data_IF_516044911769
#
_entry.id   IF_516044911769
#
_cell.length_a   1.000
_cell.length_b   1.000
_cell.length_c   1.000
_cell.angle_alpha   90.00
_cell.angle_beta   90.00
_cell.angle_gamma   90.00
#
_symmetry.space_group_name_H-M   'P 1'
#
loop_
_entity.id
_entity.type
_entity.pdbx_description
1 polymer ?
#
# COMPACT_ATOMS: atom_id res chain seq x y z
N UNK A 1 44.62 -42.59 -47.81
CA UNK A 1 44.74 -40.81 -47.68
C UNK A 1 42.36 -41.07 -46.77
N UNK A 2 42.56 -41.00 -45.44
CA UNK A 2 41.24 -40.87 -45.00
C UNK A 2 41.01 -39.31 -44.52
N UNK A 3 40.42 -38.99 -45.19
CA UNK A 3 39.34 -37.48 -45.11
C UNK A 3 39.01 -37.70 -43.84
N UNK A 4 38.41 -36.96 -42.51
CA UNK A 4 38.48 -36.69 -40.96
C UNK A 4 37.26 -35.72 -41.62
N UNK A 5 35.67 -35.61 -41.65
CA UNK A 5 35.17 -35.01 -41.76
C UNK A 5 35.31 -34.57 -40.16
N UNK A 6 35.27 -33.22 -39.61
CA UNK A 6 34.81 -32.88 -38.31
C UNK A 6 33.39 -32.27 -38.55
N UNK A 7 32.10 -32.35 -37.83
CA UNK A 7 31.14 -32.14 -37.40
C UNK A 7 31.09 -31.01 -36.48
N UNK A 8 31.32 -29.58 -36.61
CA UNK A 8 31.07 -28.75 -35.56
C UNK A 8 29.79 -28.05 -35.28
N UNK A 9 29.20 -28.76 -34.07
CA UNK A 9 27.60 -28.67 -33.28
C UNK A 9 28.26 -27.35 -32.61
N UNK A 10 27.05 -26.29 -33.55
CA UNK A 10 26.86 -25.09 -33.07
C UNK A 10 25.87 -24.97 -32.14
N UNK A 11 25.97 -24.60 -30.89
CA UNK A 11 24.95 -24.72 -29.90
C UNK A 11 24.16 -23.64 -29.89
N UNK A 12 23.19 -23.38 -30.37
CA UNK A 12 22.90 -21.63 -30.58
C UNK A 12 21.90 -22.23 -28.92
N UNK A 13 22.81 -21.07 -28.06
CA UNK A 13 21.70 -20.85 -26.84
C UNK A 13 21.07 -19.52 -27.07
N UNK A 14 19.52 -20.14 -27.16
CA UNK A 14 18.76 -19.38 -26.68
C UNK A 14 18.63 -18.34 -25.26
N UNK A 15 19.13 -17.32 -25.95
CA UNK A 15 18.54 -16.17 -24.42
C UNK A 15 17.70 -15.64 -24.72
N UNK A 16 16.59 -16.80 -23.91
CA UNK A 16 15.56 -16.40 -23.08
C UNK A 16 15.57 -14.81 -22.27
N UNK A 17 15.88 -14.01 -23.09
CA UNK A 17 15.71 -12.00 -22.33
C UNK A 17 14.80 -12.81 -21.19
N UNK A 18 15.44 -12.69 -19.75
CA UNK A 18 14.27 -12.60 -18.71
C UNK A 18 14.07 -11.26 -18.46
N UNK A 19 12.74 -10.67 -19.36
CA UNK A 19 11.98 -9.53 -19.56
C UNK A 19 11.66 -9.32 -17.80
N UNK A 20 12.27 -8.07 -17.23
CA UNK A 20 12.43 -8.18 -15.98
C UNK A 20 11.06 -7.00 -15.74
N UNK A 21 10.44 -7.36 -14.52
CA UNK A 21 9.00 -6.06 -14.28
C UNK A 21 9.34 -4.70 -14.43
N UNK A 22 8.44 -4.23 -15.47
CA UNK A 22 8.48 -3.10 -15.73
C UNK A 22 8.31 -2.19 -14.70
N UNK A 23 9.11 -1.00 -14.61
CA UNK A 23 8.96 0.20 -13.54
C UNK A 23 8.48 1.12 -14.18
N UNK A 24 7.31 1.90 -14.36
CA UNK A 24 6.79 2.84 -14.94
C UNK A 24 6.09 3.96 -14.01
N UNK A 25 6.82 5.39 -14.31
CA UNK A 25 5.60 6.67 -13.63
C UNK A 25 4.72 7.13 -14.35
N UNK A 26 3.27 7.11 -13.89
CA UNK A 26 2.44 7.12 -14.59
C UNK A 26 1.80 8.70 -14.35
N UNK A 27 1.01 9.23 -14.35
CA UNK A 27 0.34 10.09 -14.34
C UNK A 27 -1.51 9.84 -14.67
N UNK A 28 -1.84 9.99 -12.95
CA UNK A 28 -3.36 9.17 -13.23
C UNK A 28 -3.94 11.09 -12.88
N UNK A 29 -5.02 11.41 -14.18
CA UNK A 29 -5.86 12.08 -13.70
C UNK A 29 -7.04 12.16 -12.36
N UNK A 30 -7.15 13.05 -11.89
CA UNK A 30 -8.28 12.89 -10.43
C UNK A 30 -9.10 13.84 -10.72
N UNK A 31 -10.20 13.42 -11.30
CA UNK A 31 -11.35 14.09 -11.33
C UNK A 31 -11.56 14.87 -10.27
N UNK A 32 -11.72 14.16 -8.70
CA UNK A 32 -12.07 15.24 -7.81
C UNK A 32 -11.38 16.23 -7.58
N UNK A 33 -9.93 15.84 -7.57
CA UNK A 33 -8.85 16.98 -7.14
C UNK A 33 -8.63 17.96 -8.38
N UNK A 34 -9.18 17.73 -9.71
CA UNK A 34 -9.01 18.14 -10.99
C UNK A 34 -7.33 18.45 -11.27
N UNK A 35 -6.19 17.49 -11.14
CA UNK A 35 -4.99 17.20 -11.32
C UNK A 35 -4.42 16.13 -11.42
N UNK A 36 -3.60 16.15 -12.18
CA UNK A 36 -2.59 15.07 -12.32
C UNK A 36 -1.81 14.72 -11.57
N UNK A 37 -1.84 13.15 -10.82
CA UNK A 37 -1.19 12.97 -9.66
C UNK A 37 -0.47 11.30 -10.61
N UNK A 38 0.74 11.95 -9.93
CA UNK A 38 1.90 10.70 -10.22
C UNK A 38 1.86 9.38 -9.08
N UNK A 39 2.05 8.36 -9.90
CA UNK A 39 1.63 6.97 -9.62
C UNK A 39 2.82 5.69 -10.61
N UNK A 40 4.02 5.63 -9.24
CA UNK A 40 4.62 4.47 -9.90
C UNK A 40 4.38 2.93 -9.63
N UNK A 41 4.36 2.83 -11.25
CA UNK A 41 3.37 0.95 -11.11
C UNK A 41 4.88 0.43 -11.48
N UNK A 42 4.90 -1.02 -10.80
CA UNK A 42 5.74 -2.17 -11.28
C UNK A 42 4.72 -3.26 -11.77
N UNK A 43 5.50 -3.53 -12.81
CA UNK A 43 4.35 -4.39 -13.49
C UNK A 43 5.07 -5.91 -13.88
N UNK A 44 5.13 -7.48 -12.94
CA UNK A 44 5.62 -8.51 -13.80
C UNK A 44 5.34 -8.73 -15.19
N UNK A 45 6.62 -9.06 -15.79
CA UNK A 45 6.39 -9.65 -17.12
C UNK A 45 5.10 -10.35 -17.17
N UNK A 46 4.55 -11.32 -16.29
CA UNK A 46 3.30 -11.74 -16.86
C UNK A 46 1.78 -10.70 -17.10
N UNK A 47 1.90 -9.98 -16.45
CA UNK A 47 1.09 -8.76 -16.76
C UNK A 47 1.31 -7.91 -17.96
N UNK A 48 2.77 -7.45 -18.38
CA UNK A 48 3.13 -7.08 -19.44
C UNK A 48 2.65 -7.64 -20.69
N UNK A 49 2.33 -9.30 -20.31
CA UNK A 49 1.54 -10.26 -21.47
C UNK A 49 0.54 -10.64 -21.68
N UNK A 50 0.03 -9.57 -20.43
CA UNK A 50 -2.17 -9.52 -20.65
C UNK A 50 -2.33 -10.55 -19.74
N UNK A 51 -1.35 -10.94 -19.34
CA UNK A 51 -2.38 -12.19 -17.75
C UNK A 51 -3.05 -11.24 -16.63
N UNK A 52 -3.82 -11.02 -16.03
CA UNK A 52 -4.47 -10.57 -15.16
C UNK A 52 -3.50 -10.90 -13.92
N UNK A 53 -3.44 -9.85 -13.06
CA UNK A 53 -2.81 -10.02 -11.50
C UNK A 53 -2.87 -9.36 -10.31
N UNK A 54 -3.14 -9.91 -9.27
CA UNK A 54 -3.55 -9.17 -8.26
C UNK A 54 -2.43 -8.12 -7.89
N UNK A 55 -3.15 -7.05 -7.16
CA UNK A 55 -2.67 -5.68 -6.84
C UNK A 55 -2.37 -5.78 -5.30
N UNK A 56 -1.35 -4.84 -5.00
CA UNK A 56 -1.36 -4.02 -3.49
C UNK A 56 -0.65 -2.98 -4.40
N UNK A 57 -1.47 -1.55 -3.45
CA UNK A 57 -1.45 -0.36 -3.52
C UNK A 57 -0.07 -0.25 -1.93
N UNK A 58 1.03 0.23 -2.40
CA UNK A 58 1.99 1.05 -1.51
C UNK A 58 1.77 2.34 -1.06
N UNK A 59 1.22 2.93 -0.42
CA UNK A 59 1.15 4.53 0.42
C UNK A 59 2.34 4.84 1.35
N UNK A 60 2.93 6.27 1.03
CA UNK A 60 4.09 6.59 1.11
C UNK A 60 4.11 7.27 2.42
N UNK A 61 5.18 7.61 2.98
CA UNK A 61 5.20 8.34 4.68
C UNK A 61 4.84 9.89 4.62
N UNK A 62 4.79 10.52 4.85
CA UNK A 62 4.71 12.11 5.46
C UNK A 62 6.06 12.59 4.44
N UNK A 63 5.90 13.52 3.96
CA UNK A 63 6.99 14.65 3.53
C UNK A 63 7.50 13.61 1.90
N UNK A 64 7.03 12.17 1.69
CA UNK A 64 7.37 11.46 0.52
C UNK A 64 6.69 11.89 -0.31
N UNK A 65 6.91 11.06 -1.49
CA UNK A 65 6.11 10.53 -2.37
C UNK A 65 6.12 9.08 -3.34
N UNK A 66 5.95 9.24 -4.53
CA UNK A 66 5.71 8.20 -5.55
C UNK A 66 6.81 6.90 -5.33
N UNK A 67 8.20 7.50 -5.23
CA UNK A 67 9.32 7.06 -5.24
C UNK A 67 9.63 6.17 -4.19
N UNK A 68 8.75 6.56 -2.95
CA UNK A 68 9.37 6.30 -1.65
C UNK A 68 9.36 4.33 -1.54
N UNK A 69 8.65 3.97 -2.07
CA UNK A 69 8.79 2.40 -1.98
C UNK A 69 9.38 2.13 -2.75
N UNK A 70 10.03 2.43 -3.69
CA UNK A 70 11.49 1.89 -4.38
C UNK A 70 12.63 2.25 -3.86
N UNK A 71 12.55 3.05 -3.24
CA UNK A 71 13.88 3.23 -2.03
C UNK A 71 14.12 2.95 -0.99
N UNK A 72 13.00 2.14 -0.66
CA UNK A 72 12.96 1.59 0.70
C UNK A 72 13.19 0.09 0.40
N UNK A 73 12.45 -0.39 -1.20
CA UNK A 73 12.84 -1.43 -0.80
C UNK A 73 13.41 -2.01 -1.97
N UNK A 74 14.15 -1.71 -3.11
CA UNK A 74 15.00 -1.59 -4.12
C UNK A 74 14.65 -3.02 -5.58
N UNK A 75 14.68 -4.42 -4.57
CA UNK A 75 14.32 -5.14 -5.37
C UNK A 75 12.67 -5.55 -5.30
N UNK A 76 11.38 -4.33 -5.27
CA UNK A 76 10.43 -4.65 -5.65
C UNK A 76 10.51 -5.01 -6.99
N UNK A 77 10.74 -4.91 -8.09
CA UNK A 77 10.86 -5.23 -9.34
C UNK A 77 10.53 -6.63 -9.83
N UNK A 78 11.86 -7.20 -9.24
CA UNK A 78 12.39 -8.58 -8.62
C UNK A 78 11.17 -9.12 -7.90
N UNK A 79 10.74 -8.89 -6.97
CA UNK A 79 9.44 -9.37 -5.93
C UNK A 79 8.05 -9.04 -7.06
N UNK A 80 7.99 -8.14 -7.55
CA UNK A 80 6.56 -8.19 -8.80
C UNK A 80 6.36 -9.87 -9.42
N UNK A 81 7.94 -10.00 -9.97
CA UNK A 81 8.36 -11.07 -10.95
C UNK A 81 7.58 -12.08 -10.20
N UNK A 82 8.98 -12.70 -9.13
CA UNK A 82 8.85 -13.32 -8.35
C UNK A 82 7.35 -14.27 -7.80
N UNK A 83 6.55 -13.66 -7.31
CA UNK A 83 5.29 -13.09 -6.78
C UNK A 83 4.06 -13.01 -7.89
N UNK A 84 4.22 -12.60 -9.13
CA UNK A 84 3.33 -11.72 -9.97
C UNK A 84 2.36 -11.03 -9.43
N UNK A 85 2.61 -9.97 -8.76
CA UNK A 85 1.44 -9.13 -7.94
C UNK A 85 2.22 -8.13 -8.60
N UNK A 86 1.31 -7.14 -9.27
CA UNK A 86 1.71 -5.65 -9.55
C UNK A 86 1.48 -5.22 -8.04
N UNK A 87 2.63 -3.59 -8.59
CA UNK A 87 2.90 -2.76 -6.84
C UNK A 87 2.38 -1.20 -7.30
N UNK A 88 1.62 -0.90 -7.00
CA UNK A 88 1.20 0.71 -7.38
C UNK A 88 1.29 1.69 -6.27
N UNK A 89 2.52 2.79 -6.53
CA UNK A 89 2.76 3.63 -5.60
C UNK A 89 1.95 5.18 -5.73
N UNK A 90 1.22 5.24 -5.59
CA UNK A 90 0.60 6.75 -5.48
C UNK A 90 1.39 7.80 -4.94
N UNK A 91 1.69 9.15 -5.56
CA UNK A 91 2.03 9.93 -4.33
C UNK A 91 0.56 10.57 -4.03
N UNK A 92 0.84 10.56 -2.39
CA UNK A 92 -0.56 10.49 -1.62
C UNK A 92 -0.05 12.31 -0.80
N UNK A 93 0.13 12.95 -2.30
CA UNK A 93 0.56 14.38 -1.40
C UNK A 93 1.72 14.81 0.25
N UNK A 94 2.05 15.55 0.22
CA UNK A 94 3.48 16.11 1.71
C UNK A 94 2.23 15.70 2.36
N UNK A 95 1.83 15.74 2.90
CA UNK A 95 0.95 15.66 4.09
C UNK A 95 -0.48 15.32 4.38
N UNK A 96 -1.19 14.86 3.20
CA UNK A 96 -2.25 14.23 2.88
C UNK A 96 -3.17 13.88 4.36
N UNK A 97 -2.52 12.62 4.62
CA UNK A 97 -3.21 11.81 5.22
C UNK A 97 -4.19 10.65 4.95
N UNK A 98 -3.98 10.96 3.52
CA UNK A 98 -4.78 10.28 2.37
C UNK A 98 -6.73 10.10 2.41
N UNK A 99 -6.96 11.54 3.58
CA UNK A 99 -8.02 11.91 3.54
C UNK A 99 -8.64 12.46 2.48
N UNK A 100 -10.29 12.87 2.86
CA UNK A 100 -10.78 13.67 1.65
C UNK A 100 -11.12 14.55 2.81
N UNK A 101 -10.27 15.64 2.65
CA UNK A 101 -10.05 17.25 3.66
C UNK A 101 -11.93 17.66 3.96
N UNK A 102 -12.52 17.51 4.81
CA UNK A 102 -13.70 18.23 5.01
C UNK A 102 -13.47 20.01 5.13
N UNK A 103 -12.12 20.30 5.15
CA UNK A 103 -11.78 21.95 4.96
C UNK A 103 -11.54 22.31 3.62
N UNK A 104 -10.27 21.97 3.02
CA UNK A 104 -9.55 22.27 2.11
C UNK A 104 -10.72 21.03 0.38
N UNK A 105 -11.51 21.53 -0.21
CA UNK A 105 -11.97 20.84 -1.67
C UNK A 105 -11.65 19.88 -2.73
N UNK A 106 -10.33 20.41 -2.47
CA UNK A 106 -8.70 20.41 -3.93
C UNK A 106 -8.33 18.98 -3.31
N UNK A 107 -8.70 18.06 -1.76
CA UNK A 107 -7.83 17.60 -1.06
C UNK A 107 -8.96 16.66 -0.94
N UNK A 108 -8.75 15.56 -2.18
CA UNK A 108 -9.80 14.30 -2.31
C UNK A 108 -9.37 12.97 -2.20
N UNK A 109 -7.77 12.64 -1.27
CA UNK A 109 -7.40 11.65 -1.04
C UNK A 109 -7.54 10.62 -0.84
N UNK A 110 -8.92 10.23 -0.13
CA UNK A 110 -9.04 9.08 0.15
C UNK A 110 -10.27 8.81 -1.36
N UNK A 111 -10.87 9.69 -1.73
CA UNK A 111 -11.25 9.14 -3.28
C UNK A 111 -10.72 8.85 -4.19
N UNK A 112 -9.25 9.54 -4.20
CA UNK A 112 -8.58 9.38 -5.69
C UNK A 112 -7.92 7.62 -5.06
N UNK A 113 -7.40 7.08 -4.56
CA UNK A 113 -6.99 6.27 -3.77
C UNK A 113 -8.09 4.92 -4.00
N UNK A 114 -9.01 5.30 -3.22
CA UNK A 114 -10.23 3.88 -3.35
C UNK A 114 -11.30 3.73 -4.48
N UNK A 115 -11.18 5.02 -5.26
CA UNK A 115 -12.09 5.12 -6.91
C UNK A 115 -11.73 5.41 -7.61
N UNK A 116 -10.68 6.57 -8.05
CA UNK A 116 -10.46 6.91 -9.28
C UNK A 116 -8.76 6.02 -9.88
N UNK A 117 -7.93 5.90 -8.55
CA UNK A 117 -7.00 5.19 -9.05
C UNK A 117 -7.22 3.27 -8.91
N UNK A 118 -7.98 2.87 -8.77
CA UNK A 118 -8.92 1.51 -8.17
C UNK A 118 -9.22 1.35 -10.37
N UNK A 119 -10.20 2.71 -10.74
CA UNK A 119 -10.49 2.28 -11.80
C UNK A 119 -9.34 2.43 -12.99
N UNK A 120 -8.72 2.96 -12.90
CA UNK A 120 -7.40 3.57 -13.39
C UNK A 120 -6.38 1.98 -13.23
N UNK A 121 -6.03 1.62 -12.74
CA UNK A 121 -5.65 0.50 -12.50
C UNK A 121 -5.85 -0.86 -13.14
N UNK A 122 -7.24 -0.72 -12.97
CA UNK A 122 -8.04 -2.08 -13.47
C UNK A 122 -8.17 -2.07 -15.10
N UNK A 123 -8.24 -0.93 -15.84
CA UNK A 123 -8.23 -0.42 -17.06
C UNK A 123 -7.14 -0.60 -17.29
N UNK A 124 -6.31 -0.39 -17.23
CA UNK A 124 -4.78 0.00 -17.80
C UNK A 124 -3.41 -0.68 -17.47
N UNK A 125 -3.46 -1.56 -16.46
CA UNK A 125 -2.35 -2.48 -15.78
C UNK A 125 -2.49 -4.16 -15.72
N UNK A 126 -4.11 -4.44 -16.42
CA UNK A 126 -3.67 -5.95 -16.53
C UNK A 126 -3.88 -6.18 -15.01
N UNK A 127 -4.70 -5.91 -14.26
CA UNK A 127 -5.20 -6.12 -12.64
C UNK A 127 -6.55 -6.91 -12.84
N UNK A 128 -6.37 -7.72 -11.64
CA UNK A 128 -8.02 -8.49 -11.43
C UNK A 128 -8.77 -7.71 -10.95
N UNK A 129 -9.47 -7.48 -11.44
CA UNK A 129 -10.81 -6.16 -11.33
C UNK A 129 -11.61 -6.87 -9.88
N UNK A 130 -11.38 -7.35 -8.70
CA UNK A 130 -11.80 -7.66 -7.87
C UNK A 130 -11.15 -6.78 -6.35
N UNK A 131 -11.98 -7.15 -5.18
CA UNK A 131 -11.21 -6.64 -4.31
C UNK A 131 -10.66 -7.92 -3.20
N UNK A 132 -11.38 -9.24 -3.80
CA UNK A 132 -10.53 -10.33 -2.91
C UNK A 132 -8.84 -10.55 -3.21
N UNK A 133 -8.40 -9.63 -4.80
CA UNK A 133 -6.80 -9.72 -5.56
C UNK A 133 -6.51 -8.51 -4.74
N UNK A 134 -6.97 -7.57 -4.41
CA UNK A 134 -6.67 -6.11 -3.98
C UNK A 134 -6.02 -5.89 -3.02
N UNK A 135 -5.14 -5.62 -2.16
CA UNK A 135 -4.49 -4.81 -1.13
C UNK A 135 -4.24 -3.79 -1.11
N UNK A 136 -3.71 -2.83 0.07
CA UNK A 136 -3.79 -1.68 0.53
C UNK A 136 -2.61 -1.85 1.46
N UNK A 137 -1.49 -1.19 1.72
CA UNK A 137 -0.67 -1.35 2.86
C UNK A 137 0.00 0.28 2.52
N UNK A 138 0.83 0.55 3.85
CA UNK A 138 1.48 1.55 3.56
C UNK A 138 2.35 2.24 4.82
N UNK A 139 3.22 2.71 4.89
CA UNK A 139 4.26 3.30 5.89
C UNK A 139 4.06 4.66 6.37
N UNK A 140 3.93 5.11 8.08
CA UNK A 140 3.33 5.98 8.35
C UNK A 140 2.34 6.47 8.09
N UNK A 141 2.05 8.04 7.75
CA UNK A 141 1.07 8.44 7.05
C UNK A 141 0.50 7.47 6.02
N UNK A 142 1.38 6.35 5.16
CA UNK A 142 0.63 6.16 4.55
C UNK A 142 0.35 4.45 5.43
N UNK A 143 0.24 3.87 6.14
CA UNK A 143 -0.04 3.03 7.16
C UNK A 143 -1.42 3.79 7.81
N UNK A 144 -1.40 4.84 8.03
CA UNK A 144 -2.81 5.41 8.51
C UNK A 144 -3.53 5.59 7.08
N UNK A 145 -3.19 6.08 5.88
CA UNK A 145 -4.28 5.96 5.17
C UNK A 145 -4.62 4.67 4.14
N UNK A 146 -3.78 3.33 4.35
CA UNK A 146 -4.22 2.30 3.63
C UNK A 146 -5.11 1.97 4.69
N UNK A 147 -5.44 1.94 5.97
CA UNK A 147 -5.99 1.30 7.16
C UNK A 147 -8.04 2.22 6.88
N UNK A 148 -7.22 3.46 6.77
CA UNK A 148 -8.21 4.51 6.44
C UNK A 148 -8.80 4.12 5.04
N UNK A 149 -8.45 3.35 4.33
CA UNK A 149 -9.19 3.59 2.83
C UNK A 149 -9.59 2.30 3.06
N UNK A 150 -9.16 1.18 3.21
CA UNK A 150 -9.74 -0.05 3.39
C UNK A 150 -10.90 -0.24 3.94
N UNK A 151 -10.85 0.46 5.58
CA UNK A 151 -11.76 -0.26 6.90
C UNK A 151 -13.00 0.86 6.46
N UNK A 152 -13.29 2.25 5.49
CA UNK A 152 -14.44 2.98 5.08
C UNK A 152 -14.47 2.49 3.37
N UNK A 153 -13.90 1.86 2.78
CA UNK A 153 -14.29 1.68 1.49
C UNK A 153 -13.97 -0.02 1.81
N UNK A 154 -14.90 -1.30 1.55
CA UNK A 154 -14.31 -2.52 2.41
C UNK A 154 -14.76 -3.18 1.31
N UNK A 155 -15.84 -2.30 0.05
CA UNK A 155 -15.95 -3.20 -0.91
C UNK A 155 -14.84 -3.17 -2.21
N UNK A 156 -13.91 -2.39 -1.76
CA UNK A 156 -12.84 -1.74 -2.95
C UNK A 156 -11.68 -2.91 -2.52
N UNK A 157 -11.42 -2.86 -1.29
CA UNK A 157 -10.17 -3.93 -0.85
C UNK A 157 -10.64 -5.38 0.14
N UNK A 158 -9.82 -6.23 -0.42
CA UNK A 158 -10.48 -7.47 0.32
C UNK A 158 -8.93 -7.67 1.69
N UNK A 159 -8.31 -6.71 1.44
CA UNK A 159 -6.30 -6.75 2.58
C UNK A 159 -5.89 -5.76 2.92
N UNK A 160 -5.58 -5.95 4.07
CA UNK A 160 -5.20 -3.95 4.32
C UNK A 160 -3.74 -4.31 5.41
N UNK A 161 -3.10 -3.77 5.14
CA UNK A 161 -1.58 -3.80 6.09
C UNK A 161 -1.13 -1.84 6.75
N UNK A 162 -0.65 -2.31 7.65
CA UNK A 162 0.15 -0.71 8.19
C UNK A 162 0.97 -1.16 8.84
N UNK A 163 2.02 -0.70 7.97
CA UNK A 163 3.84 -0.22 9.20
C UNK A 163 3.81 0.92 9.50
N UNK A 164 3.96 0.68 10.69
CA UNK A 164 4.50 1.93 11.87
C UNK A 164 3.14 3.03 10.77
N UNK A 165 2.21 2.69 10.99
CA UNK A 165 1.16 3.91 11.39
C UNK A 165 0.78 4.95 11.78
N UNK A 166 0.17 5.92 11.63
CA UNK A 166 -0.29 6.74 12.80
C UNK A 166 -1.76 6.08 13.09
N UNK A 167 -2.43 5.80 13.30
CA UNK A 167 -3.41 5.08 13.74
C UNK A 167 -4.58 5.58 14.50
N UNK A 168 -3.67 6.08 15.60
CA UNK A 168 -4.96 7.92 16.58
C UNK A 168 -3.63 8.53 16.66
N UNK A 169 -4.20 9.43 15.84
CA UNK A 169 -3.41 10.88 15.50
C UNK A 169 -3.59 12.08 16.62
N UNK A 170 -4.77 11.73 17.51
CA UNK A 170 -5.03 12.75 18.74
C UNK A 170 -4.19 13.36 19.54
N UNK A 171 -3.04 12.18 19.56
CA UNK A 171 -2.23 12.37 20.67
C UNK A 171 -1.03 13.28 19.98
N UNK A 172 -0.98 13.75 18.62
CA UNK A 172 0.10 14.54 17.94
C UNK A 172 -0.81 15.66 17.13
N UNK A 173 -1.41 16.57 17.87
CA UNK A 173 -2.42 17.77 16.85
C UNK A 173 -1.66 18.56 16.78
N UNK A 174 -0.10 19.00 17.09
CA UNK A 174 0.89 19.65 16.11
C UNK A 174 1.41 19.47 15.20
N UNK A 175 1.19 18.03 14.99
CA UNK A 175 2.40 17.41 14.02
C UNK A 175 2.01 17.56 12.73
N UNK A 176 2.95 16.99 11.35
CA UNK A 176 2.72 16.94 10.16
C UNK A 176 1.52 17.65 9.44
N UNK A 177 1.40 18.34 9.84
CA UNK A 177 0.22 19.64 8.81
C UNK A 177 -0.93 19.06 9.18
N UNK A 178 -1.57 18.40 10.05
CA UNK A 178 -2.65 17.58 10.19
C UNK A 178 -3.98 18.66 10.13
N UNK A 179 -3.76 19.79 11.10
CA UNK A 179 -4.58 21.06 11.41
C UNK A 179 -5.13 21.94 10.51
N UNK A 180 -4.54 21.79 8.73
CA UNK A 180 -4.55 22.31 7.93
C UNK A 180 -6.28 21.84 6.93
N UNK A 181 -5.65 20.48 7.29
CA UNK A 181 -6.84 19.66 6.34
C UNK A 181 -8.30 19.28 7.45
N UNK A 182 -8.38 19.58 8.70
CA UNK A 182 -8.97 19.03 9.62
C UNK A 182 -9.17 20.06 11.16
N UNK A 183 -9.00 20.74 10.78
CA UNK A 183 -8.62 22.23 12.13
C UNK A 183 -8.03 22.14 13.09
N UNK A 184 -7.91 23.08 13.72
CA UNK A 184 -7.24 22.35 14.90
C UNK A 184 -8.49 21.93 15.91
N UNK A 185 -7.60 20.86 16.85
CA UNK A 185 -8.45 19.85 17.71
C UNK A 185 -9.22 20.22 18.53
N UNK A 186 -8.39 21.09 19.21
CA UNK A 186 -9.69 21.61 20.45
C UNK A 186 -11.02 22.11 20.35
N UNK A 187 -11.24 22.88 18.91
CA UNK A 187 -12.00 23.86 17.93
C UNK A 187 -12.86 22.62 17.43
N UNK A 188 -12.04 21.12 16.84
CA UNK A 188 -13.02 19.74 15.84
C UNK A 188 -12.48 18.93 16.79
N UNK A 189 -12.74 18.61 17.90
CA UNK A 189 -12.44 17.20 18.59
C UNK A 189 -13.64 16.68 17.68
N UNK A 190 -15.01 16.23 16.99
CA UNK A 190 -15.85 15.50 16.69
C UNK A 190 -15.10 15.39 14.63
N UNK A 191 -14.14 16.38 14.37
CA UNK A 191 -14.12 16.38 13.24
C UNK A 191 -12.50 15.54 13.49
N UNK A 192 -11.23 15.52 14.28
CA UNK A 192 -10.34 14.94 14.42
C UNK A 192 -10.78 13.65 15.04
N UNK A 193 -11.81 12.94 15.76
CA UNK A 193 -12.25 11.61 16.33
C UNK A 193 -12.86 10.80 14.97
N UNK A 194 -13.18 11.77 14.01
CA UNK A 194 -13.88 10.81 12.94
C UNK A 194 -12.46 10.55 11.46
N UNK A 195 -11.94 11.77 12.03
CA UNK A 195 -10.44 10.88 10.92
C UNK A 195 -9.49 10.56 11.43
N UNK A 196 -9.70 9.76 12.27
CA UNK A 196 -8.71 9.14 13.09
C UNK A 196 -8.73 7.31 12.87
N UNK A 197 -8.12 6.45 13.01
CA UNK A 197 -8.32 5.08 12.45
C UNK A 197 -9.11 4.40 13.24
N UNK A 198 -8.58 4.44 14.44
CA UNK A 198 -8.78 3.34 15.57
C UNK A 198 -10.63 3.83 16.08
N UNK A 199 -11.19 4.85 15.53
CA UNK A 199 -12.62 5.30 16.12
C UNK A 199 -13.50 4.23 14.71
N UNK A 200 -12.59 4.05 13.70
CA UNK A 200 -13.54 3.37 12.31
C UNK A 200 -13.40 2.02 12.28
N UNK A 201 -12.73 0.95 13.44
CA UNK A 201 -12.58 0.06 13.66
C UNK A 201 -14.22 -0.84 14.13
N UNK A 202 -14.88 0.51 13.96
CA UNK A 202 -16.46 -0.17 14.47
C UNK A 202 -17.20 -0.86 13.40
N UNK A 203 -16.77 -0.17 12.12
CA UNK A 203 -16.88 -0.75 10.82
C UNK A 203 -17.15 -2.05 10.07
N UNK A 204 -15.73 -2.36 11.09
CA UNK A 204 -15.15 -3.80 10.68
C UNK A 204 -16.20 -4.77 11.72
N UNK A 205 -16.71 -5.84 10.84
CA UNK A 205 -17.11 -7.10 10.91
C UNK A 205 -15.70 -8.10 10.41
N UNK A 206 -16.04 -8.86 11.97
CA UNK A 206 -15.25 -10.40 11.32
C UNK A 206 -14.99 -10.73 9.97
N UNK A 207 -13.76 -11.11 9.29
CA UNK A 207 -13.73 -11.68 7.98
C UNK A 207 -13.53 -10.54 6.99
N UNK A 208 -14.14 -9.21 7.77
CA UNK A 208 -14.61 -8.00 6.17
C UNK A 208 -13.02 -7.78 5.64
N UNK A 209 -12.48 -8.00 6.22
CA UNK A 209 -10.96 -7.67 5.64
C UNK A 209 -9.95 -8.59 6.09
N UNK A 210 -8.47 -8.87 5.44
CA UNK A 210 -7.69 -9.61 6.16
C UNK A 210 -6.85 -8.28 6.40
N UNK A 211 -6.17 -8.64 7.74
CA UNK A 211 -5.42 -7.01 8.53
C UNK A 211 -4.27 -7.68 8.67
N UNK A 212 -2.95 -6.83 8.19
CA UNK A 212 -1.60 -6.94 8.78
C UNK A 212 -1.41 -5.66 9.58
N UNK A 213 -0.77 -5.48 10.97
CA UNK A 213 -0.84 -4.51 11.25
C UNK A 213 1.08 -5.11 11.51
N UNK A 214 2.08 -3.90 12.04
CA UNK A 214 3.53 -4.01 12.23
C UNK A 214 3.93 -2.68 12.40
N UNK A 215 4.51 -3.12 13.56
CA UNK A 215 5.25 -1.71 14.73
C UNK A 215 6.33 -2.04 15.19
N UNK A 216 7.59 -1.26 15.36
CA UNK A 216 8.58 -1.51 15.97
C UNK A 216 8.60 -0.88 16.87
N UNK A 217 8.64 -1.70 18.40
CA UNK A 217 8.55 -0.99 19.73
C UNK A 217 9.94 -0.38 20.23
N UNK A 218 10.42 0.43 19.45
CA UNK A 218 11.09 1.99 19.73
C UNK A 218 10.52 2.63 18.91
N UNK A 219 9.35 2.59 18.10
CA UNK A 219 8.55 3.40 17.39
C UNK A 219 7.76 4.86 18.19
N UNK A 220 7.51 5.89 17.87
CA UNK A 220 6.15 6.68 18.61
C UNK A 220 5.49 6.20 18.47
N UNK A 221 4.93 5.71 17.04
CA UNK A 221 3.58 5.23 17.05
C UNK A 221 3.19 3.85 17.42
N UNK A 222 4.35 3.25 18.29
CA UNK A 222 4.12 1.81 18.80
C UNK A 222 2.71 1.66 19.88
N UNK A 223 2.71 2.91 20.78
CA UNK A 223 1.52 2.51 21.43
C UNK A 223 0.43 2.68 20.61
N UNK A 224 0.40 3.79 19.73
CA UNK A 224 -1.13 4.09 18.82
C UNK A 224 -1.89 2.32 18.32
N UNK A 225 -0.45 1.76 17.46
CA UNK A 225 -0.58 0.55 17.18
C UNK A 225 -1.04 -0.75 17.95
N UNK A 226 -0.79 -0.55 19.31
CA UNK A 226 -0.84 -1.42 20.30
C UNK A 226 -2.23 -1.10 20.55
N UNK A 227 -2.76 -0.43 20.91
CA UNK A 227 -4.38 0.52 21.17
C UNK A 227 -5.04 -0.04 20.02
N UNK A 228 -4.56 -0.25 18.62
CA UNK A 228 -5.47 -0.70 17.59
C UNK A 228 -5.91 -1.98 17.97
N UNK A 229 -4.89 -2.35 18.00
CA UNK A 229 -4.83 -4.11 18.38
C UNK A 229 -5.37 -4.68 19.35
N UNK A 230 -5.50 -3.93 20.50
CA UNK A 230 -6.21 -4.31 21.52
C UNK A 230 -7.64 -3.98 21.20
N UNK A 231 -8.08 -2.97 20.94
CA UNK A 231 -9.76 -2.71 20.34
C UNK A 231 -10.19 -3.68 19.27
N UNK A 232 -9.14 -4.15 18.23
CA UNK A 232 -9.76 -5.16 17.76
C UNK A 232 -9.90 -6.47 17.93
N UNK A 233 -9.21 -7.29 19.46
CA UNK A 233 -9.62 -8.03 20.07
C UNK A 233 -10.43 -8.00 20.68
N UNK A 234 -10.68 -6.73 21.57
CA UNK A 234 -12.13 -6.28 21.89
C UNK A 234 -13.69 -6.49 20.77
N UNK A 235 -13.26 -6.39 19.65
CA UNK A 235 -13.98 -6.28 18.72
C UNK A 235 -14.60 -7.51 18.09
N UNK A 236 -13.27 -8.57 18.32
CA UNK A 236 -13.14 -9.97 18.14
C UNK A 236 -12.76 -9.99 16.41
N UNK A 237 -12.37 -9.11 16.03
CA UNK A 237 -11.87 -9.23 14.31
C UNK A 237 -10.50 -9.50 14.52
N UNK A 238 -10.64 -10.40 13.39
CA UNK A 238 -9.05 -11.30 13.88
C UNK A 238 -8.06 -10.53 12.85
N UNK A 239 -6.60 -10.41 12.92
CA UNK A 239 -6.25 -9.77 12.60
C UNK A 239 -4.39 -10.20 12.87
N UNK A 240 -3.63 -9.90 11.81
CA UNK A 240 -1.82 -10.18 12.66
C UNK A 240 -1.37 -9.15 13.27
N UNK A 241 -0.86 -9.27 14.49
CA UNK A 241 0.09 -8.05 14.90
C UNK A 241 1.30 -8.58 15.03
N UNK A 242 2.15 -7.44 14.29
CA UNK A 242 4.00 -8.04 14.63
C UNK A 242 4.76 -6.53 15.15
N UNK A 243 5.14 -6.93 16.33
CA UNK A 243 6.04 -6.18 17.11
C UNK A 243 7.13 -6.66 17.13
N UNK A 244 8.37 -6.08 17.26
CA UNK A 244 9.68 -6.68 17.02
C UNK A 244 10.46 -4.90 17.47
N UNK A 245 12.30 -5.60 17.91
CA UNK A 245 12.75 -4.54 17.83
C UNK A 245 12.88 -3.83 16.61
N UNK A 246 13.49 -1.89 16.54
CA UNK A 246 12.93 -1.57 15.86
C UNK A 246 12.58 0.19 15.88
N UNK A 247 12.38 0.88 14.90
CA UNK A 247 11.98 2.40 15.21
C UNK A 247 11.46 3.11 13.67
N UNK A 248 11.09 3.90 13.59
CA UNK A 248 9.92 4.67 12.79
C UNK A 248 11.23 5.66 11.42
N UNK A 249 12.06 4.32 10.72
CA UNK A 249 12.66 4.34 9.67
C UNK A 249 12.61 3.24 8.53
N UNK A 250 13.45 3.62 7.54
CA UNK A 250 13.93 2.55 6.37
C UNK A 250 13.85 1.58 6.20
N UNK A 251 14.94 0.88 7.71
CA UNK A 251 15.61 -0.31 7.79
C UNK A 251 14.28 -0.96 8.29
N UNK A 252 13.31 -0.59 9.28
CA UNK A 252 12.21 -1.27 10.08
C UNK A 252 11.19 -1.45 8.82
N UNK A 253 10.97 -0.55 8.14
CA UNK A 253 10.04 -0.70 6.89
C UNK A 253 10.64 -1.34 5.41
N UNK A 254 11.72 -1.74 5.53
CA UNK A 254 12.29 -2.51 4.59
C UNK A 254 11.92 -4.21 5.22
N UNK A 255 12.02 -4.53 5.68
CA UNK A 255 12.18 -5.82 6.68
C UNK A 255 10.31 -5.91 6.71
N UNK A 256 9.48 -4.98 7.24
CA UNK A 256 8.07 -5.31 7.53
C UNK A 256 7.36 -5.56 6.28
N UNK A 257 7.62 -4.76 4.97
CA UNK A 257 7.17 -5.48 3.74
C UNK A 257 6.97 -6.82 3.42
N UNK A 258 8.17 -7.48 3.12
CA UNK A 258 8.65 -8.67 3.40
C UNK A 258 7.00 -9.79 4.01
N UNK A 259 6.92 -9.53 5.27
CA UNK A 259 5.98 -10.11 5.73
C UNK A 259 4.43 -9.68 5.63
N UNK A 260 3.99 -8.22 5.12
CA UNK A 260 3.31 -7.92 4.31
C UNK A 260 2.71 -8.61 3.01
N UNK A 261 3.97 -8.50 2.10
CA UNK A 261 3.65 -9.20 1.30
C UNK A 261 3.35 -10.86 1.01
N UNK A 262 3.92 -11.66 2.05
CA UNK A 262 3.65 -12.85 2.49
C UNK A 262 2.49 -13.19 3.16
N UNK A 263 1.76 -11.77 4.00
CA UNK A 263 0.59 -12.17 3.78
C UNK A 263 -0.71 -11.88 3.08
N UNK A 264 -0.39 -10.61 2.30
CA UNK A 264 -1.29 -10.54 1.25
C UNK A 264 -1.19 -12.02 -0.16
N UNK A 265 -0.20 -12.56 -0.29
CA UNK A 265 0.01 -13.62 -0.97
C UNK A 265 -0.95 -14.47 -0.63
N UNK A 266 -0.72 -14.48 0.21
CA UNK A 266 -1.33 -15.76 1.08
C UNK A 266 -3.18 -15.90 1.52
N UNK A 267 -3.31 -14.50 1.40
CA UNK A 267 -5.12 -14.08 1.30
C UNK A 267 -5.66 -13.67 -0.22
N UNK A 268 -4.34 -13.80 -1.35
CA UNK A 268 -5.17 -13.94 -3.16
C UNK A 268 -5.08 -15.61 -3.17
N UNK A 269 -3.93 -16.16 -2.66
CA UNK A 269 -4.54 -17.77 -3.06
C UNK A 269 -5.42 -18.68 -1.90
N UNK A 270 -6.64 -17.50 -1.50
CA UNK A 270 -7.69 -18.59 -0.73
C UNK A 270 -8.56 -18.18 -1.89
N UNK A 271 -9.11 -19.42 -1.94
CA UNK A 271 -10.43 -19.47 -3.28
C UNK A 271 -11.56 -19.29 -2.62
#
# INVERSE_FOLDING_TARGET
MKRAFSTIYICLLAFLGLQAAQVDTLLVHSESMNKDIKVLAIRPDKALKGEQCPVIYLLHGCTDNHEKWLKVRPDLPEIADREGIIFVCPDGGYDSWYWDSPIVKEYCYETFISKELIAYTDANLSSIPDRSKRAITGLSMGGHGAMWNAIRNQDAFGAVGSTSGGLDIRPFPNNWGMKKYIGERDENLYVWNNHTVINQLDRLKDGALAIIIDCGISDFFYGVNKAVHERLLQLKVGHDFIARPGGHNDTYWNNSIDYQIKFFKKYFEKE
#
